data_IF_950225164364
#
_entry.id   IF_950225164364
#
_cell.length_a   1.000
_cell.length_b   1.000
_cell.length_c   1.000
_cell.angle_alpha   90.00
_cell.angle_beta   90.00
_cell.angle_gamma   90.00
#
_symmetry.space_group_name_H-M   'P 1'
#
loop_
_entity.id
_entity.type
_entity.pdbx_description
1 polymer ?
#
# COMPACT_ATOMS: atom_id res chain seq x y z
N UNK A 1 8.28 6.12 -19.68
CA UNK A 1 9.21 6.19 -18.75
C UNK A 1 10.99 6.59 -19.04
N UNK A 2 11.34 5.26 -20.29
CA UNK A 2 12.92 5.78 -20.45
C UNK A 2 13.02 6.13 -21.24
N UNK A 3 11.76 5.78 -22.49
CA UNK A 3 11.81 7.37 -23.76
C UNK A 3 11.72 8.52 -23.08
N UNK A 4 10.70 8.91 -22.07
CA UNK A 4 10.38 10.37 -21.75
C UNK A 4 12.49 10.63 -20.80
N UNK A 5 12.85 9.96 -19.92
CA UNK A 5 14.23 10.35 -19.55
C UNK A 5 15.21 10.59 -20.78
N UNK A 6 15.06 9.39 -21.66
CA UNK A 6 15.98 9.94 -23.09
C UNK A 6 15.84 11.07 -23.94
N UNK A 7 14.61 11.44 -23.96
CA UNK A 7 14.17 12.74 -24.44
C UNK A 7 14.49 14.21 -23.23
N UNK A 8 14.40 13.96 -22.38
CA UNK A 8 14.74 15.04 -21.00
C UNK A 8 16.22 15.57 -21.49
N UNK A 9 16.78 14.50 -21.47
CA UNK A 9 18.48 14.35 -21.56
C UNK A 9 18.91 14.48 -23.29
N UNK A 10 18.60 14.33 -24.37
CA UNK A 10 18.45 15.07 -25.33
C UNK A 10 18.03 16.51 -25.38
N UNK A 11 17.19 16.93 -24.44
CA UNK A 11 16.60 18.30 -24.59
C UNK A 11 17.77 19.01 -23.89
N UNK A 12 18.41 18.65 -22.82
CA UNK A 12 18.98 19.26 -22.02
C UNK A 12 20.51 19.16 -22.84
N UNK A 13 21.36 18.20 -23.50
CA UNK A 13 22.38 18.28 -24.52
C UNK A 13 22.38 18.74 -25.26
N UNK A 14 21.33 19.85 -25.85
CA UNK A 14 20.58 20.80 -27.01
C UNK A 14 20.60 21.74 -26.53
N UNK A 15 19.73 22.04 -25.50
CA UNK A 15 19.09 23.48 -25.08
C UNK A 15 19.42 23.76 -23.67
N UNK A 16 20.50 23.20 -22.97
CA UNK A 16 20.74 23.68 -21.66
C UNK A 16 20.05 23.48 -20.75
N UNK A 17 20.15 23.66 -19.16
CA UNK A 17 19.44 23.58 -18.21
C UNK A 17 18.10 24.49 -18.26
N UNK A 18 18.00 26.01 -18.73
CA UNK A 18 16.82 26.52 -18.91
C UNK A 18 15.78 25.57 -19.93
N UNK A 19 16.18 24.70 -21.13
CA UNK A 19 15.11 24.11 -21.97
C UNK A 19 15.13 23.35 -21.15
N UNK A 20 15.47 22.30 -20.34
CA UNK A 20 15.54 20.82 -19.71
C UNK A 20 14.04 21.74 -18.99
N UNK A 21 14.33 22.63 -17.40
CA UNK A 21 13.49 23.06 -17.12
C UNK A 21 11.90 23.14 -17.61
N UNK A 22 11.81 23.90 -18.71
CA UNK A 22 10.59 24.20 -19.69
C UNK A 22 10.44 22.54 -20.09
N UNK A 23 10.75 21.66 -20.44
CA UNK A 23 10.24 20.37 -20.58
C UNK A 23 10.15 19.28 -19.43
N UNK A 24 10.51 19.85 -18.58
CA UNK A 24 9.93 19.07 -17.46
C UNK A 24 9.22 19.61 -16.64
N UNK A 25 8.73 20.62 -16.90
CA UNK A 25 7.33 21.43 -15.95
C UNK A 25 6.18 20.63 -17.17
N UNK A 26 6.07 20.23 -18.35
CA UNK A 26 5.18 19.37 -18.69
C UNK A 26 4.96 17.66 -18.47
N UNK A 27 6.27 17.43 -17.26
CA UNK A 27 6.15 16.30 -17.00
C UNK A 27 5.35 15.66 -16.10
N UNK A 28 4.15 14.39 -16.77
CA UNK A 28 3.20 13.98 -15.81
C UNK A 28 3.52 12.92 -14.40
N UNK A 29 4.91 12.76 -13.91
CA UNK A 29 5.15 12.17 -12.82
C UNK A 29 6.17 13.07 -11.69
N UNK A 30 5.42 13.42 -10.85
CA UNK A 30 6.01 14.18 -10.07
C UNK A 30 7.31 13.51 -9.44
N UNK A 31 7.65 12.56 -9.28
CA UNK A 31 8.91 12.47 -8.87
C UNK A 31 10.04 12.93 -10.03
N UNK A 32 9.96 12.34 -11.26
CA UNK A 32 10.65 12.75 -12.73
C UNK A 32 10.72 14.24 -12.21
N UNK A 33 9.98 15.45 -12.30
CA UNK A 33 10.07 16.33 -12.01
C UNK A 33 10.95 17.40 -10.67
N UNK A 34 10.50 16.51 -9.69
CA UNK A 34 11.17 16.91 -8.39
C UNK A 34 12.99 16.43 -8.58
N UNK A 35 13.18 15.38 -9.06
CA UNK A 35 14.49 14.59 -9.49
C UNK A 35 15.37 15.69 -9.89
N UNK A 36 14.68 16.12 -11.84
CA UNK A 36 14.84 16.89 -12.26
C UNK A 36 15.85 18.39 -11.64
N UNK A 37 14.78 18.73 -11.06
CA UNK A 37 14.63 19.85 -9.97
C UNK A 37 16.09 19.95 -9.30
N UNK A 38 16.37 19.10 -8.07
CA UNK A 38 17.03 18.52 -7.38
C UNK A 38 18.28 18.47 -8.12
N UNK A 39 18.18 17.70 -9.52
CA UNK A 39 19.39 17.56 -10.21
C UNK A 39 20.17 19.41 -10.95
N UNK A 40 19.52 19.66 -11.03
CA UNK A 40 20.38 21.72 -11.56
C UNK A 40 20.24 22.15 -10.06
N UNK A 41 20.30 21.53 -8.67
CA UNK A 41 20.64 22.45 -7.86
C UNK A 41 21.71 21.85 -7.35
N UNK A 42 21.48 20.21 -6.91
CA UNK A 42 22.73 19.91 -6.71
C UNK A 42 24.33 20.06 -7.88
N UNK A 43 25.12 20.55 -7.19
CA UNK A 43 26.42 20.18 -7.62
C UNK A 43 27.47 18.41 -7.19
N UNK A 44 26.66 18.35 -6.10
CA UNK A 44 27.51 17.03 -5.85
C UNK A 44 26.14 15.38 -6.96
N UNK A 45 26.78 14.76 -7.46
CA UNK A 45 25.78 13.70 -7.56
C UNK A 45 25.77 12.16 -6.29
N UNK A 46 26.45 12.30 -5.69
CA UNK A 46 26.65 11.53 -4.47
C UNK A 46 25.46 12.42 -3.36
N UNK A 47 25.16 13.73 -3.03
CA UNK A 47 24.51 14.23 -2.56
C UNK A 47 22.91 13.94 -3.19
N UNK A 48 22.77 13.93 -4.35
CA UNK A 48 21.65 13.66 -5.04
C UNK A 48 21.33 12.52 -5.03
N UNK A 49 21.99 11.61 -5.50
CA UNK A 49 21.59 10.04 -4.91
C UNK A 49 20.85 9.90 -3.81
N UNK A 50 21.58 10.64 -2.65
CA UNK A 50 21.42 10.46 -1.13
C UNK A 50 19.71 11.03 -1.30
N UNK A 51 19.60 11.96 -1.31
CA UNK A 51 18.39 12.90 -1.13
C UNK A 51 16.95 12.12 -1.87
N UNK A 52 17.51 11.85 -3.43
CA UNK A 52 16.40 11.19 -3.87
C UNK A 52 16.04 9.31 -3.55
N UNK A 53 17.34 8.78 -3.13
CA UNK A 53 16.83 7.59 -2.30
C UNK A 53 16.29 7.36 -1.10
N UNK A 54 16.93 8.49 -0.22
CA UNK A 54 16.03 8.88 1.14
C UNK A 54 14.39 9.21 0.37
N UNK A 55 14.39 10.01 0.01
CA UNK A 55 12.76 10.54 -0.31
C UNK A 55 12.18 8.99 -0.81
N UNK A 56 12.16 8.27 -2.12
CA UNK A 56 12.23 7.13 -2.28
C UNK A 56 11.76 6.30 -0.82
N UNK A 57 12.74 6.00 -0.20
CA UNK A 57 12.47 5.16 0.41
C UNK A 57 11.86 5.30 1.93
N UNK A 58 11.36 6.92 1.94
CA UNK A 58 9.95 7.50 2.77
C UNK A 58 8.90 6.91 2.17
N UNK A 59 8.58 7.37 1.20
CA UNK A 59 7.60 6.99 0.64
C UNK A 59 7.22 5.37 0.38
N UNK A 60 8.10 4.37 -0.08
CA UNK A 60 7.94 3.36 0.52
C UNK A 60 8.09 2.69 1.83
N UNK A 61 8.36 3.16 2.81
CA UNK A 61 8.12 2.75 4.04
C UNK A 61 6.51 3.23 4.59
N UNK A 62 6.19 4.66 4.03
CA UNK A 62 4.71 5.14 4.31
C UNK A 62 3.40 4.61 3.65
N UNK A 63 3.95 3.94 2.81
CA UNK A 63 2.73 2.63 1.67
C UNK A 63 2.88 1.67 2.15
N UNK A 64 4.32 0.92 2.97
CA UNK A 64 4.35 -0.08 3.53
C UNK A 64 3.70 -0.20 4.99
N UNK A 65 3.77 1.10 5.52
CA UNK A 65 3.03 1.17 6.97
C UNK A 65 1.44 0.66 7.01
N UNK A 66 0.60 1.72 5.38
CA UNK A 66 -0.22 1.68 5.50
C UNK A 66 -1.10 0.21 4.80
N UNK A 67 -0.41 -0.59 4.48
CA UNK A 67 -0.33 -2.17 3.95
C UNK A 67 -0.12 -2.72 5.56
N UNK A 68 0.62 -2.64 6.34
CA UNK A 68 0.86 -3.27 7.46
C UNK A 68 -0.89 -3.10 8.46
N UNK A 69 -1.31 -2.14 8.23
CA UNK A 69 -3.00 -2.01 8.88
C UNK A 69 -3.87 -2.82 8.63
N UNK A 70 -3.85 -3.00 7.16
CA UNK A 70 -4.66 -4.00 6.55
C UNK A 70 -4.17 -5.62 6.48
N UNK A 71 -3.01 -5.97 6.71
CA UNK A 71 -2.26 -7.06 7.44
C UNK A 71 -2.76 -7.19 8.76
N UNK A 72 -2.40 -6.46 10.04
CA UNK A 72 -2.86 -6.70 10.93
C UNK A 72 -4.55 -7.00 11.18
N UNK A 73 -5.50 -6.22 10.12
CA UNK A 73 -6.82 -6.18 10.37
C UNK A 73 -7.31 -7.68 9.63
N UNK A 74 -6.61 -8.06 8.89
CA UNK A 74 -6.95 -9.34 7.92
C UNK A 74 -6.83 -10.82 9.24
N UNK A 75 -5.82 -10.27 9.98
CA UNK A 75 -5.60 -11.15 11.26
C UNK A 75 -6.72 -10.77 12.50
N UNK A 76 -7.30 -9.84 12.40
CA UNK A 76 -8.17 -9.71 13.49
C UNK A 76 -9.48 -10.19 13.34
N UNK A 77 -9.89 -10.12 11.92
CA UNK A 77 -11.11 -10.27 11.55
C UNK A 77 -11.55 -11.37 11.88
N UNK A 78 -10.91 -12.79 11.32
CA UNK A 78 -10.73 -14.24 12.33
C UNK A 78 -11.35 -14.29 13.60
N UNK A 79 -10.59 -13.49 14.75
CA UNK A 79 -10.41 -13.14 15.96
C UNK A 79 -11.82 -12.95 16.38
N UNK A 80 -12.91 -11.69 15.70
CA UNK A 80 -13.76 -10.84 16.22
C UNK A 80 -14.94 -11.85 15.88
N UNK A 81 -14.33 -13.21 14.60
CA UNK A 81 -15.49 -14.14 14.80
C UNK A 81 -15.44 -15.18 15.68
N UNK A 82 -14.42 -15.55 16.69
CA UNK A 82 -13.95 -16.03 17.71
C UNK A 82 -15.10 -15.81 18.61
N UNK A 83 -14.87 -14.31 19.17
CA UNK A 83 -15.55 -13.62 20.03
C UNK A 83 -17.16 -13.77 19.89
N UNK A 84 -17.50 -13.61 18.59
CA UNK A 84 -18.83 -13.79 18.64
C UNK A 84 -19.48 -15.35 18.94
N UNK A 85 -18.27 -16.39 18.54
CA UNK A 85 -18.69 -17.59 19.03
C UNK A 85 -19.16 -17.45 20.35
N UNK A 86 -17.82 -17.35 21.31
CA UNK A 86 -18.53 -17.26 22.65
C UNK A 86 -19.73 -16.11 23.51
N UNK A 87 -20.12 -15.50 22.51
CA UNK A 87 -21.42 -14.99 22.68
C UNK A 87 -22.56 -15.71 22.24
N UNK A 88 -22.56 -16.74 21.32
CA UNK A 88 -23.27 -17.71 20.71
C UNK A 88 -22.98 -18.61 21.91
N UNK A 89 -22.00 -18.36 22.48
CA UNK A 89 -22.24 -20.19 23.93
C UNK A 89 -22.92 -19.32 24.89
N UNK A 90 -22.98 -18.29 25.54
CA UNK A 90 -23.27 -17.10 26.77
C UNK A 90 -24.55 -17.62 26.49
N UNK A 91 -25.10 -17.20 25.06
CA UNK A 91 -27.05 -17.14 24.76
C UNK A 91 -27.50 -18.86 24.66
N UNK A 92 -26.22 -19.66 24.65
CA UNK A 92 -26.98 -21.09 24.62
C UNK A 92 -27.03 -21.11 26.32
N UNK A 93 -26.47 -20.63 27.25
CA UNK A 93 -26.35 -21.76 28.57
C UNK A 93 -27.25 -20.85 28.77
N UNK A 94 -28.17 -19.62 28.71
CA UNK A 94 -29.55 -19.19 29.57
C UNK A 94 -30.26 -19.85 29.04
N UNK A 95 -30.45 -21.15 28.08
CA UNK A 95 -31.15 -22.18 27.72
C UNK A 95 -31.23 -23.03 28.18
N UNK A 96 -30.57 -23.17 29.43
CA UNK A 96 -30.36 -24.86 30.15
C UNK A 96 -31.01 -25.39 30.51
N UNK A 97 -31.98 -24.32 31.23
CA UNK A 97 -33.57 -24.59 31.90
C UNK A 97 -34.29 -25.86 31.07
N UNK A 98 -34.85 -25.28 29.87
CA UNK A 98 -35.83 -26.17 29.04
C UNK A 98 -35.17 -26.05 27.82
N UNK A 99 -34.28 -26.88 27.04
CA UNK A 99 -33.67 -27.23 25.59
C UNK A 99 -34.48 -27.38 24.67
N UNK A 100 -35.25 -26.83 24.37
CA UNK A 100 -36.25 -26.86 22.83
C UNK A 100 -35.48 -26.52 21.58
N UNK A 101 -35.09 -27.12 20.46
CA UNK A 101 -34.29 -26.80 19.63
C UNK A 101 -34.38 -25.38 19.08
N UNK A 102 -35.59 -24.85 19.19
CA UNK A 102 -35.81 -23.08 18.77
C UNK A 102 -35.48 -21.74 20.04
N UNK A 103 -35.13 -22.95 21.18
CA UNK A 103 -34.64 -21.34 22.21
C UNK A 103 -33.21 -21.70 21.98
N UNK A 104 -32.58 -22.90 21.71
CA UNK A 104 -31.03 -22.93 21.49
C UNK A 104 -30.47 -22.54 20.07
N UNK A 105 -31.46 -22.50 18.81
CA UNK A 105 -31.33 -22.36 17.36
C UNK A 105 -30.62 -20.82 17.06
N UNK A 106 -31.18 -19.93 17.70
CA UNK A 106 -30.71 -18.22 17.29
C UNK A 106 -29.15 -18.47 17.94
N UNK A 107 -28.95 -18.49 19.36
CA UNK A 107 -27.30 -18.73 19.73
C UNK A 107 -26.48 -19.33 18.88
N UNK A 108 -26.68 -20.56 18.16
CA UNK A 108 -26.13 -21.22 17.33
C UNK A 108 -26.07 -20.35 16.21
N UNK A 109 -26.74 -20.08 15.55
CA UNK A 109 -26.76 -19.08 14.35
C UNK A 109 -25.99 -18.33 14.38
N UNK A 110 -26.05 -17.18 15.51
CA UNK A 110 -24.99 -16.56 15.75
C UNK A 110 -23.80 -16.50 15.66
N UNK A 111 -23.07 -17.58 16.70
CA UNK A 111 -21.83 -18.02 16.60
C UNK A 111 -21.43 -18.87 14.89
N UNK A 112 -21.91 -19.52 14.74
CA UNK A 112 -21.87 -19.71 13.06
C UNK A 112 -21.35 -18.78 12.36
N UNK A 113 -22.58 -17.61 12.49
CA UNK A 113 -22.50 -16.36 11.35
C UNK A 113 -21.75 -15.60 11.74
N UNK A 114 -21.28 -15.55 12.73
CA UNK A 114 -20.02 -14.37 13.45
C UNK A 114 -19.17 -14.79 12.82
N UNK A 115 -18.62 -16.57 12.55
CA UNK A 115 -17.25 -16.97 12.42
C UNK A 115 -17.13 -16.93 10.75
N UNK A 116 -18.49 -17.11 9.90
CA UNK A 116 -18.57 -16.87 8.35
C UNK A 116 -17.69 -15.93 8.53
N UNK A 117 -18.46 -14.56 8.74
CA UNK A 117 -18.67 -13.19 8.47
C UNK A 117 -16.53 -13.07 8.30
N UNK A 118 -16.49 -13.25 9.81
CA UNK A 118 -14.80 -13.18 10.49
C UNK A 118 -13.91 -13.34 9.32
N UNK A 119 -14.16 -14.61 8.81
CA UNK A 119 -13.20 -15.45 8.31
C UNK A 119 -13.60 -14.64 6.65
N UNK A 120 -14.43 -14.72 6.21
CA UNK A 120 -15.01 -13.74 4.63
C UNK A 120 -14.42 -12.80 4.52
N UNK A 121 -14.60 -11.91 5.62
CA UNK A 121 -13.99 -10.59 5.68
C UNK A 121 -12.68 -10.69 5.48
N UNK A 122 -11.84 -11.17 6.38
CA UNK A 122 -10.48 -11.16 6.32
C UNK A 122 -9.79 -11.87 5.02
N UNK A 123 -10.38 -13.12 4.95
CA UNK A 123 -9.76 -13.71 3.38
C UNK A 123 -10.09 -13.48 2.23
N UNK A 124 -11.19 -12.52 2.03
CA UNK A 124 -12.00 -12.37 0.70
C UNK A 124 -11.69 -11.13 0.60
N UNK A 125 -11.40 -9.78 1.00
CA UNK A 125 -12.18 -9.19 1.50
C UNK A 125 -10.85 -8.12 1.42
N UNK A 126 -9.91 -8.06 2.98
CA UNK A 126 -8.71 -7.55 3.18
C UNK A 126 -7.35 -8.11 2.83
N UNK A 127 -7.13 -8.93 3.12
CA UNK A 127 -5.93 -9.87 2.66
C UNK A 127 -6.07 -9.78 1.06
N UNK A 128 -6.90 -9.87 0.23
CA UNK A 128 -6.44 -9.21 -1.40
C UNK A 128 -6.03 -7.78 -1.54
N UNK A 129 -6.93 -7.49 -1.04
CA UNK A 129 -6.49 -5.74 -0.81
C UNK A 129 -5.31 -5.33 -0.46
N UNK A 130 -4.42 -6.26 1.03
CA UNK A 130 -3.45 -5.95 1.25
C UNK A 130 -2.42 -6.23 0.03
N UNK A 131 -2.34 -7.42 -0.60
CA UNK A 131 -1.75 -8.14 -1.53
C UNK A 131 -2.04 -7.03 -2.51
N UNK A 132 -3.20 -6.78 -3.16
CA UNK A 132 -3.03 -5.70 -4.49
C UNK A 132 -2.02 -4.43 -3.96
N UNK A 133 -2.43 -3.68 -3.08
CA UNK A 133 -1.63 -2.52 -2.37
C UNK A 133 -0.27 -3.23 -2.55
N UNK A 134 0.73 -4.03 -1.96
CA UNK A 134 2.15 -4.86 -1.78
C UNK A 134 2.33 -4.41 -3.62
N UNK A 135 1.47 -5.23 -4.17
CA UNK A 135 2.35 -5.24 -5.63
C UNK A 135 2.58 -4.02 -6.64
N UNK A 136 1.26 -3.13 -5.95
CA UNK A 136 1.18 -1.09 -6.17
C UNK A 136 2.85 -0.75 -5.98
N UNK A 137 2.67 -1.36 -4.56
CA UNK A 137 3.94 -0.38 -4.15
C UNK A 137 5.70 -1.15 -4.21
N UNK A 138 5.29 -1.90 -4.64
CA UNK A 138 6.83 -3.22 -5.35
C UNK A 138 6.97 -2.14 -6.69
N UNK A 139 5.48 -2.01 -7.37
CA UNK A 139 6.10 -1.39 -8.93
C UNK A 139 6.82 0.00 -8.89
N UNK A 140 5.88 0.41 -7.69
CA UNK A 140 6.59 2.58 -7.28
C UNK A 140 7.66 2.25 -7.10
N UNK A 141 7.91 1.34 -6.15
CA UNK A 141 9.52 1.26 -5.84
C UNK A 141 10.77 0.97 -7.07
N UNK A 142 10.09 0.06 -7.55
CA UNK A 142 11.55 -0.22 -8.90
C UNK A 142 11.02 1.38 -9.93
N UNK A 143 9.86 1.83 -9.92
CA UNK A 143 9.49 2.99 -10.70
C UNK A 143 10.89 3.99 -10.26
N UNK A 144 10.10 3.97 -8.95
CA UNK A 144 11.04 5.23 -8.49
C UNK A 144 13.09 5.04 -8.60
N UNK A 145 13.49 3.81 -8.45
CA UNK A 145 14.50 3.46 -8.40
C UNK A 145 15.46 3.27 -10.11
N UNK A 146 14.28 3.22 -11.38
CA UNK A 146 14.36 3.16 -12.43
C UNK A 146 14.55 4.79 -12.92
N UNK A 147 14.05 5.22 -11.93
CA UNK A 147 14.29 7.55 -13.01
C UNK A 147 15.30 7.85 -11.58
N UNK A 148 15.82 7.22 -10.46
CA UNK A 148 16.92 7.58 -9.91
C UNK A 148 18.12 7.00 -10.72
N UNK A 149 18.30 5.72 -10.87
CA UNK A 149 19.16 5.80 -12.41
C UNK A 149 19.27 6.26 -13.28
N UNK A 150 18.19 6.72 -13.96
CA UNK A 150 18.07 7.33 -15.08
C UNK A 150 18.05 8.50 -15.18
N UNK A 151 18.35 9.35 -13.75
CA UNK A 151 19.04 10.87 -13.72
C UNK A 151 20.36 11.10 -13.52
N UNK A 152 20.58 10.12 -12.57
CA UNK A 152 22.70 9.88 -12.45
C UNK A 152 22.97 9.40 -13.58
N UNK A 153 22.63 9.15 -14.58
CA UNK A 153 23.44 8.73 -15.80
C UNK A 153 23.17 9.93 -17.12
#
# INVERSE_FOLDING_TARGET
MIAALKQLARVHRTGGAPALERAVAAEADPFVRQGIALALECQDEDELADVLLADARRTAAEGEAARHVLVTLGKLFPAFGLIGTLIGLVLLFRHLVDPSLTSIGPGLGIAVLTTLYGAVFANVVILPLSTKLHAHLARQSLRSQMIIDGILL
#
